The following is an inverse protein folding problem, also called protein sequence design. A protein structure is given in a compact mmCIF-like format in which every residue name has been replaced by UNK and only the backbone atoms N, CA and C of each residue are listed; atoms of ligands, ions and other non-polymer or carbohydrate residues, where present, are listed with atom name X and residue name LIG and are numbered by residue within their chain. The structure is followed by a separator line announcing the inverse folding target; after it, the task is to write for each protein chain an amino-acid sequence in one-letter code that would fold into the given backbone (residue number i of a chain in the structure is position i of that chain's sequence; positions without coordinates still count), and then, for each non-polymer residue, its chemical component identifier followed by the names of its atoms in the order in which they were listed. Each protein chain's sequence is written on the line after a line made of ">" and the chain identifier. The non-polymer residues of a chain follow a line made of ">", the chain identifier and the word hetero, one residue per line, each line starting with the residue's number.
data_IF_403033555442
#
_entry.id   IF_403033555442
#
_cell.length_a   1.000
_cell.length_b   1.000
_cell.length_c   1.000
_cell.angle_alpha   90.00
_cell.angle_beta   90.00
_cell.angle_gamma   90.00
#
_symmetry.space_group_name_H-M   'P 1'
#
loop_
_entity.id
_entity.type
_entity.pdbx_description
1 polymer ?
#
# COMPACT_ATOMS: atom_id res chain seq x y z
N UNK A 1 -1.01 -7.58 -13.99
CA UNK A 1 0.07 -6.95 -13.12
C UNK A 1 1.01 -6.00 -13.53
N UNK A 2 1.24 -6.65 -15.31
CA UNK A 2 2.33 -5.52 -15.70
C UNK A 2 2.25 -3.82 -15.63
N UNK A 3 0.83 -3.41 -15.95
CA UNK A 3 0.40 -2.52 -15.88
C UNK A 3 0.20 -1.56 -14.35
N UNK A 4 -0.07 -2.49 -13.74
CA UNK A 4 -0.35 -1.65 -12.44
C UNK A 4 1.39 -1.13 -11.76
N UNK A 5 2.68 -2.33 -11.89
CA UNK A 5 3.95 -2.26 -11.74
C UNK A 5 4.62 -0.99 -12.53
N UNK A 6 4.13 -1.01 -14.07
CA UNK A 6 4.49 0.56 -14.50
C UNK A 6 4.25 1.38 -14.08
N UNK A 7 2.26 1.45 -13.31
CA UNK A 7 2.33 2.96 -13.35
C UNK A 7 3.21 3.33 -11.24
N UNK A 8 3.34 2.11 -11.04
CA UNK A 8 4.05 2.57 -9.62
C UNK A 8 5.31 2.70 -10.07
N UNK A 9 6.18 2.61 -10.72
CA UNK A 9 7.23 2.88 -11.37
C UNK A 9 7.45 4.19 -11.40
N UNK A 10 6.08 4.73 -12.67
CA UNK A 10 6.25 5.86 -12.76
C UNK A 10 6.01 6.84 -11.60
N UNK A 11 5.38 6.73 -10.90
CA UNK A 11 4.56 7.23 -9.53
C UNK A 11 6.06 7.84 -8.77
N UNK A 12 6.90 6.44 -8.52
CA UNK A 12 8.34 6.39 -8.08
C UNK A 12 9.31 8.03 -8.78
N UNK A 13 9.29 7.49 -9.87
CA UNK A 13 10.01 8.78 -10.41
C UNK A 13 9.18 9.98 -9.63
N UNK A 14 8.35 10.37 -10.20
CA UNK A 14 7.45 11.58 -9.72
C UNK A 14 8.02 11.99 -8.09
N UNK A 15 7.74 11.40 -6.80
CA UNK A 15 7.90 10.90 -5.82
C UNK A 15 9.19 11.59 -5.61
N UNK A 16 10.22 10.99 -6.16
CA UNK A 16 11.67 10.85 -5.93
C UNK A 16 11.96 12.11 -6.48
N UNK A 17 11.49 12.77 -7.73
CA UNK A 17 11.73 14.05 -7.41
C UNK A 17 11.28 15.33 -7.03
N UNK A 18 10.03 14.98 -6.10
CA UNK A 18 9.75 15.75 -5.38
C UNK A 18 10.36 15.62 -3.90
N UNK A 19 10.91 14.43 -3.56
CA UNK A 19 12.21 13.92 -2.56
C UNK A 19 13.32 14.34 -2.75
N UNK A 20 13.73 15.01 -3.96
CA UNK A 20 15.18 15.05 -4.04
C UNK A 20 16.46 15.96 -3.12
N UNK A 21 15.68 16.29 -2.37
CA UNK A 21 16.36 17.04 -1.69
C UNK A 21 16.94 16.21 -0.34
N UNK A 22 16.30 15.28 0.29
CA UNK A 22 16.79 14.05 1.43
C UNK A 22 17.34 13.00 0.98
N UNK A 23 18.01 12.65 1.87
CA UNK A 23 18.54 11.21 1.44
C UNK A 23 17.86 9.99 1.14
N UNK A 24 18.18 9.34 0.48
CA UNK A 24 17.88 8.06 0.23
C UNK A 24 17.29 7.02 1.48
N UNK A 25 17.96 7.19 2.47
CA UNK A 25 17.26 6.16 3.42
C UNK A 25 15.84 7.13 3.97
N UNK A 26 16.11 8.50 3.95
CA UNK A 26 15.30 9.05 4.64
C UNK A 26 14.04 8.94 4.25
N UNK A 27 14.02 9.25 2.70
CA UNK A 27 13.09 9.00 1.55
C UNK A 27 12.19 7.62 1.24
N UNK A 28 12.87 6.57 1.95
CA UNK A 28 12.70 4.74 1.79
C UNK A 28 11.89 4.85 3.12
N UNK A 29 12.27 5.48 4.65
CA UNK A 29 11.54 5.62 5.61
C UNK A 29 10.22 6.16 5.51
N UNK A 30 10.34 7.53 4.62
CA UNK A 30 8.98 8.30 4.15
C UNK A 30 8.27 7.47 3.82
N UNK A 31 8.48 6.58 2.56
CA UNK A 31 7.43 6.24 1.80
C UNK A 31 6.82 4.61 2.97
N UNK A 32 7.92 4.50 3.43
CA UNK A 32 7.00 2.94 4.55
C UNK A 32 6.33 3.73 6.02
N UNK A 33 6.64 5.07 6.05
CA UNK A 33 5.71 5.97 6.88
C UNK A 33 4.17 5.98 6.36
N UNK A 34 3.96 6.21 4.89
CA UNK A 34 3.13 6.70 4.13
C UNK A 34 2.20 5.06 4.31
N UNK A 35 2.37 4.43 4.40
CA UNK A 35 1.80 2.99 4.10
C UNK A 35 0.73 2.90 5.74
N UNK A 36 1.69 3.56 6.16
CA UNK A 36 0.55 3.46 7.87
C UNK A 36 0.03 5.00 8.35
N UNK A 37 0.05 6.10 7.58
CA UNK A 37 -0.83 7.18 7.27
C UNK A 37 -2.25 6.63 6.39
N UNK A 38 -1.73 6.18 5.43
CA UNK A 38 -3.05 5.80 4.49
C UNK A 38 -4.00 4.47 5.34
N UNK A 39 -2.71 3.44 5.65
CA UNK A 39 -3.96 2.56 6.39
C UNK A 39 -4.74 3.08 7.70
N UNK A 40 -4.17 4.36 8.47
CA UNK A 40 -4.51 4.63 9.50
C UNK A 40 -6.24 6.28 8.85
N UNK A 41 -5.98 6.17 7.96
CA UNK A 41 -6.93 7.25 6.79
C UNK A 41 -8.11 5.83 6.83
N UNK A 42 -7.70 4.84 5.74
CA UNK A 42 -8.95 3.69 5.82
C UNK A 42 -9.53 3.25 7.08
N UNK A 43 -8.59 3.38 8.41
CA UNK A 43 -9.30 3.41 9.73
C UNK A 43 -10.24 4.52 10.19
N UNK A 44 -9.35 5.46 10.19
CA UNK A 44 -10.70 6.60 10.28
C UNK A 44 -12.01 6.51 9.60
N UNK A 45 -12.17 6.18 8.12
CA UNK A 45 -12.99 6.18 7.56
C UNK A 45 -14.06 5.07 7.89
N UNK A 46 -13.06 3.88 8.30
CA UNK A 46 -14.06 2.61 9.08
C UNK A 46 -14.66 2.99 10.38
N UNK A 47 -14.34 3.61 11.64
CA UNK A 47 -14.23 4.32 12.55
C UNK A 47 -15.85 5.21 12.22
N UNK A 48 -15.35 6.54 11.39
CA UNK A 48 -17.05 6.88 11.04
C UNK A 48 -18.12 6.32 10.42
N UNK A 49 -17.80 4.96 10.10
CA UNK A 49 -18.69 4.63 9.44
C UNK A 49 -19.56 3.51 10.48
N UNK A 50 -18.68 3.26 11.60
CA UNK A 50 -19.09 2.63 12.26
C UNK A 50 -19.55 3.59 14.06
N UNK A 51 -19.46 4.80 13.52
CA UNK A 51 -19.97 5.69 14.45
C UNK A 51 -19.05 6.12 15.75
N UNK A 52 -17.73 5.43 15.33
CA UNK A 52 -16.69 5.20 16.93
C UNK A 52 -15.73 6.27 16.65
N UNK A 53 -16.29 7.33 16.00
CA UNK A 53 -15.54 8.66 16.24
C UNK A 53 -16.46 9.85 16.00
N UNK A 54 -15.48 11.08 16.69
CA UNK A 54 -16.58 12.40 16.64
C UNK A 54 -16.49 13.40 15.26
N UNK A 55 -15.79 13.08 14.28
CA UNK A 55 -15.12 13.62 12.96
C UNK A 55 -17.03 12.80 11.50
N UNK A 56 -17.68 13.88 12.16
CA UNK A 56 -18.29 13.58 10.56
C UNK A 56 -19.27 12.66 10.71
N UNK A 57 -20.40 12.36 9.54
CA UNK A 57 -21.65 11.06 10.03
C UNK A 57 -21.42 10.85 8.36
N UNK A 58 -20.63 11.44 7.44
CA UNK A 58 -21.04 11.27 6.22
C UNK A 58 -20.18 10.33 5.89
N UNK A 59 -19.86 9.19 6.42
CA UNK A 59 -18.77 7.76 6.00
C UNK A 59 -19.51 6.50 5.62
N UNK A 60 -19.10 6.04 4.60
CA UNK A 60 -18.86 4.77 3.89
C UNK A 60 -18.03 3.88 3.28
N UNK A 61 -18.56 2.89 2.85
CA UNK A 61 -17.63 1.79 2.68
C UNK A 61 -17.04 2.29 1.28
N UNK A 62 -17.33 2.86 0.53
CA UNK A 62 -16.33 3.26 -0.64
C UNK A 62 -15.55 4.30 0.10
N UNK A 63 -15.52 4.66 0.51
CA UNK A 63 -14.29 5.69 1.41
C UNK A 63 -13.60 5.18 2.12
N UNK A 64 -13.61 4.21 2.77
CA UNK A 64 -12.65 2.87 3.16
C UNK A 64 -12.28 2.03 1.92
N UNK A 65 -13.07 2.12 1.36
CA UNK A 65 -12.17 1.16 -0.46
C UNK A 65 -10.94 1.74 -0.54
N UNK A 66 -11.30 3.33 -1.14
CA UNK A 66 -10.33 3.68 -1.96
C UNK A 66 -9.11 4.37 -0.67
N UNK A 67 -9.03 4.54 0.36
CA UNK A 67 -8.08 4.18 1.03
C UNK A 67 -7.20 3.30 1.54
N UNK A 68 -8.11 2.19 1.19
CA UNK A 68 -7.22 0.37 1.32
C UNK A 68 -6.55 0.74 -0.01
N UNK A 69 -6.96 1.09 -0.91
CA UNK A 69 -6.46 1.58 -2.13
C UNK A 69 -4.90 1.97 -2.11
N UNK A 70 -5.08 3.62 -1.11
CA UNK A 70 -4.16 4.16 -1.35
C UNK A 70 -3.12 3.72 -0.32
N UNK A 71 -3.46 2.71 0.48
CA UNK A 71 -2.25 1.39 1.11
C UNK A 71 -2.03 0.89 0.87
N UNK A 72 -2.47 -0.07 -0.68
CA UNK A 72 -1.73 -0.88 -1.26
C UNK A 72 -0.70 0.14 -2.11
N UNK A 73 -1.27 0.88 -2.95
CA UNK A 73 -0.22 1.78 -3.35
C UNK A 73 0.92 2.00 -3.06
N UNK A 74 0.72 2.79 -1.61
CA UNK A 74 2.01 3.07 -0.53
C UNK A 74 2.51 2.05 -0.42
N UNK A 75 2.11 1.36 -0.08
CA UNK A 75 3.19 -0.27 -0.04
C UNK A 75 3.68 -0.57 -1.39
N UNK A 76 3.31 -0.90 -2.62
CA UNK A 76 3.99 -0.89 -3.77
C UNK A 76 5.15 0.02 -3.76
N UNK A 77 4.99 1.22 -4.09
CA UNK A 77 6.23 2.36 -3.69
C UNK A 77 7.17 2.12 -3.01
N UNK A 78 6.61 1.84 -1.24
CA UNK A 78 7.70 1.56 -0.89
C UNK A 78 8.41 0.31 -0.66
N UNK A 79 7.81 -0.87 -1.03
CA UNK A 79 8.64 -2.03 -1.89
C UNK A 79 9.94 -1.36 -2.70
N UNK A 80 8.86 -0.77 -4.37
CA UNK A 80 9.75 -0.50 -4.85
C UNK A 80 11.21 0.49 -4.80
N UNK A 81 11.20 1.38 -3.87
CA UNK A 81 12.01 2.25 -2.62
C UNK A 81 12.77 1.22 -2.69
N UNK A 82 13.09 0.75 -1.41
CA UNK A 82 13.64 -0.47 -0.83
C UNK A 82 14.47 -1.27 -1.67
N UNK A 83 13.59 -1.87 -2.83
CA UNK A 83 14.58 -2.78 -4.22
C UNK A 83 13.91 -2.12 -5.50
N UNK A 84 14.24 -1.09 -6.21
CA UNK A 84 13.85 -0.34 -7.80
C UNK A 84 14.22 -1.40 -8.68
N UNK A 85 14.62 -2.80 -8.07
CA UNK A 85 14.95 -3.62 -9.59
C UNK A 85 14.10 -4.65 -9.38
N UNK A 86 14.24 -5.58 -8.31
CA UNK A 86 13.77 -7.01 -7.79
C UNK A 86 12.30 -6.84 -6.57
N UNK A 87 11.82 -5.68 -6.58
CA UNK A 87 10.49 -5.29 -6.11
C UNK A 87 8.86 -6.43 -6.56
N UNK A 88 9.41 -5.92 -7.66
CA UNK A 88 7.93 -6.86 -8.83
C UNK A 88 8.42 -8.82 -8.63
N UNK A 89 9.53 -9.09 -8.36
CA UNK A 89 9.66 -10.65 -8.55
C UNK A 89 9.59 -11.03 -7.45
N UNK A 90 9.62 -9.36 -5.90
CA UNK A 90 9.85 -10.30 -4.70
C UNK A 90 8.11 -9.96 -4.61
N UNK A 91 7.36 -9.27 -4.72
CA UNK A 91 5.83 -9.46 -4.61
C UNK A 91 5.09 -10.65 -5.19
N UNK A 92 5.68 -11.17 -6.31
CA UNK A 92 5.23 -12.25 -7.21
C UNK A 92 5.66 -13.55 -6.36
N UNK A 93 6.89 -13.98 -5.99
CA UNK A 93 6.89 -14.59 -5.34
C UNK A 93 6.32 -14.90 -4.05
N UNK A 94 6.36 -13.87 -2.69
CA UNK A 94 6.00 -14.07 -1.93
C UNK A 94 4.23 -14.17 -1.91
N UNK A 95 3.51 -13.58 -2.99
CA UNK A 95 1.83 -13.81 -3.20
C UNK A 95 1.72 -14.85 -3.25
N UNK A 96 2.66 -15.72 -4.43
CA UNK A 96 2.35 -16.94 -5.10
C UNK A 96 2.37 -17.88 -3.98
N UNK A 97 3.32 -17.70 -2.85
CA UNK A 97 3.81 -18.81 -1.50
C UNK A 97 2.77 -18.59 -0.78
N UNK A 98 1.87 -17.20 -0.48
CA UNK A 98 1.12 -16.77 0.58
C UNK A 98 -0.76 -17.52 -0.19
N UNK A 99 -0.68 -17.80 -1.23
CA UNK A 99 -1.94 -18.11 -2.18
C UNK A 99 -1.60 -19.69 -2.10
N UNK A 100 -0.69 -20.41 -2.71
CA UNK A 100 -0.38 -21.62 -2.10
C UNK A 100 -0.97 -22.16 -0.76
N UNK A 101 -0.46 -21.79 0.26
CA UNK A 101 -0.58 -22.06 1.42
C UNK A 101 -2.14 -21.81 1.84
N UNK A 102 -2.46 -20.73 1.18
CA UNK A 102 -3.78 -20.63 1.30
C UNK A 102 -5.15 -21.54 0.62
N UNK A 103 -4.42 -22.39 -0.31
CA UNK A 103 -5.35 -23.20 -0.94
C UNK A 103 -4.50 -24.75 -0.54
N UNK A 104 -3.53 -25.00 0.24
CA UNK A 104 -3.01 -26.29 1.55
C UNK A 104 -4.18 -26.47 2.31
N UNK A 105 -4.27 -25.09 2.96
CA UNK A 105 -5.11 -25.43 4.07
C UNK A 105 -6.27 -25.41 3.73
N UNK A 106 -7.29 -25.06 2.94
CA UNK A 106 -8.85 -25.35 2.38
C UNK A 106 -9.49 -26.59 2.05
N UNK A 107 -7.87 -27.19 1.81
CA UNK A 107 -8.30 -28.44 1.14
C UNK A 107 -8.21 -29.93 2.26
N UNK A 108 -7.10 -28.70 3.39
CA UNK A 108 -7.26 -29.61 4.54
C UNK A 108 -8.16 -29.74 5.98
N UNK A 109 -9.27 -28.89 5.33
CA UNK A 109 -10.47 -28.88 6.31
C UNK A 109 -11.62 -29.20 5.93
#
# INVERSE_FOLDING_TARGET
>A
MDTLWDNIEKLSVIYRAAGSHLPDEELKALQVGKVAEEAGEAMHALHGLKGLTTCGDDHAWSEVQNDLVGAVIAALLAMHYIDPTGARAAFDEILHRRTRRGREAAVAT
#
